data_IF_444253763117
#
_entry.id   IF_444253763117
#
_cell.length_a   1.000
_cell.length_b   1.000
_cell.length_c   1.000
_cell.angle_alpha   90.00
_cell.angle_beta   90.00
_cell.angle_gamma   90.00
#
_symmetry.space_group_name_H-M   'P 1'
#
loop_
_entity.id
_entity.type
_entity.pdbx_description
1 polymer ?
#
# COMPACT_ATOMS: atom_id res chain seq x y z
N UNK A 1 18.28 -19.26 -26.16
CA UNK A 1 18.13 -19.12 -24.28
C UNK A 1 18.77 -20.39 -23.72
N UNK A 2 19.34 -20.41 -22.84
CA UNK A 2 18.87 -21.80 -21.75
C UNK A 2 17.54 -21.98 -21.21
N UNK A 3 17.81 -23.60 -21.02
CA UNK A 3 16.29 -24.33 -20.30
C UNK A 3 16.14 -23.87 -18.64
N UNK A 4 14.92 -23.16 -18.39
CA UNK A 4 14.99 -22.74 -17.22
C UNK A 4 14.35 -24.16 -16.19
N UNK A 5 15.23 -23.99 -14.87
CA UNK A 5 15.39 -25.04 -14.08
C UNK A 5 14.87 -24.72 -12.46
N UNK A 6 13.86 -25.48 -12.11
CA UNK A 6 13.58 -25.10 -10.54
C UNK A 6 14.21 -24.48 -9.60
N UNK A 7 13.83 -23.63 -9.03
CA UNK A 7 15.35 -23.49 -7.61
C UNK A 7 14.41 -22.97 -6.59
N UNK A 8 15.38 -23.60 -5.37
CA UNK A 8 14.89 -22.54 -4.14
C UNK A 8 15.33 -21.05 -4.22
N UNK A 9 14.39 -20.26 -3.95
CA UNK A 9 14.82 -18.51 -4.00
C UNK A 9 14.42 -17.95 -2.51
N UNK A 10 15.20 -17.37 -1.82
CA UNK A 10 14.72 -16.37 -0.72
C UNK A 10 15.29 -14.90 -1.27
N UNK A 11 14.46 -14.32 -1.27
CA UNK A 11 14.84 -12.73 -1.98
C UNK A 11 15.78 -12.32 -0.26
N UNK A 12 16.69 -11.40 -1.13
CA UNK A 12 17.08 -11.00 -0.13
C UNK A 12 16.94 -9.52 0.53
N UNK A 13 15.90 -8.72 -0.21
CA UNK A 13 14.73 -7.95 0.22
C UNK A 13 13.23 -8.81 0.19
N UNK A 14 12.24 -8.17 1.39
CA UNK A 14 10.89 -8.08 0.91
C UNK A 14 10.41 -7.33 -0.21
N UNK A 15 10.10 -8.43 -1.49
CA UNK A 15 9.43 -7.62 -2.56
C UNK A 15 8.77 -9.07 -3.54
N UNK A 16 7.41 -7.95 -3.29
CA UNK A 16 6.17 -8.98 -3.77
C UNK A 16 6.34 -8.95 -5.48
N UNK A 17 7.22 -8.35 -6.12
CA UNK A 17 6.92 -8.01 -7.56
C UNK A 17 8.37 -9.39 -7.98
N UNK A 18 9.54 -9.33 -6.93
CA UNK A 18 10.58 -10.28 -7.39
C UNK A 18 10.09 -11.71 -7.36
N UNK A 19 9.48 -11.75 -5.84
CA UNK A 19 8.14 -13.25 -5.56
C UNK A 19 7.82 -13.28 -6.74
N UNK A 20 7.03 -12.48 -7.44
CA UNK A 20 6.34 -12.68 -8.62
C UNK A 20 6.92 -13.02 -9.93
N UNK A 21 8.01 -12.38 -10.17
CA UNK A 21 8.98 -12.70 -11.00
C UNK A 21 9.23 -13.88 -11.35
N UNK A 22 9.48 -14.72 -10.48
CA UNK A 22 10.52 -15.84 -9.73
C UNK A 22 9.30 -17.34 -10.57
N UNK A 23 8.26 -17.04 -9.15
CA UNK A 23 6.83 -17.54 -9.56
C UNK A 23 6.43 -17.63 -11.20
N UNK A 24 6.36 -16.38 -11.72
CA UNK A 24 5.56 -16.55 -13.32
C UNK A 24 7.20 -17.21 -14.47
N UNK A 25 8.65 -16.88 -13.71
CA UNK A 25 9.17 -17.54 -14.56
C UNK A 25 9.34 -19.28 -14.25
N UNK A 26 8.97 -19.56 -13.32
CA UNK A 26 9.04 -21.30 -12.70
C UNK A 26 7.75 -21.93 -13.38
N UNK A 27 6.69 -21.58 -13.59
CA UNK A 27 6.03 -21.94 -14.73
C UNK A 27 6.52 -22.62 -15.81
N UNK A 28 7.74 -21.84 -16.31
CA UNK A 28 8.29 -22.14 -17.91
C UNK A 28 9.64 -23.20 -17.30
N UNK A 29 10.10 -23.29 -16.50
CA UNK A 29 10.82 -24.49 -15.41
C UNK A 29 10.44 -25.73 -15.20
N UNK A 30 11.99 -26.45 -15.77
CA UNK A 30 11.49 -27.95 -15.04
C UNK A 30 12.13 -28.22 -13.91
N UNK A 31 11.01 -28.78 -13.24
CA UNK A 31 10.80 -29.25 -11.90
C UNK A 31 9.90 -28.05 -11.06
N UNK A 32 10.80 -28.03 -9.80
CA UNK A 32 10.08 -27.19 -8.75
C UNK A 32 10.37 -26.16 -8.67
N UNK A 33 9.85 -25.03 -8.51
CA UNK A 33 10.35 -23.80 -7.76
C UNK A 33 9.16 -23.10 -6.72
N UNK A 34 10.34 -23.04 -5.69
CA UNK A 34 9.98 -22.44 -4.32
C UNK A 34 10.59 -20.74 -3.71
N UNK A 35 9.52 -20.58 -3.35
CA UNK A 35 9.71 -18.94 -3.03
C UNK A 35 10.23 -19.14 -1.53
N UNK A 36 10.93 -19.24 -0.73
CA UNK A 36 10.80 -18.62 0.78
C UNK A 36 10.58 -16.86 1.53
N UNK A 37 9.60 -16.33 1.58
CA UNK A 37 9.77 -14.98 2.33
C UNK A 37 10.56 -14.68 3.88
N UNK A 38 11.13 -14.02 3.96
CA UNK A 38 11.68 -13.93 5.59
C UNK A 38 9.95 -12.95 5.83
N UNK A 39 9.81 -11.85 5.37
CA UNK A 39 8.61 -11.16 5.91
C UNK A 39 7.52 -11.42 4.40
N UNK A 40 6.58 -11.63 4.87
CA UNK A 40 5.42 -11.27 3.66
C UNK A 40 5.12 -10.66 3.17
N UNK A 41 4.84 -10.60 1.85
CA UNK A 41 4.83 -9.46 0.72
C UNK A 41 3.38 -9.77 0.39
N UNK A 42 2.46 -8.57 -0.32
CA UNK A 42 1.40 -8.87 -1.66
C UNK A 42 1.43 -10.25 -2.05
N UNK A 43 0.26 -10.63 -2.20
CA UNK A 43 -0.17 -11.96 -1.95
C UNK A 43 -1.06 -12.35 -3.74
N UNK A 44 -1.06 -11.41 -4.27
CA UNK A 44 -1.77 -11.23 -5.59
C UNK A 44 -1.69 -12.32 -6.36
N UNK A 45 -0.70 -12.62 -6.76
CA UNK A 45 -0.03 -13.28 -8.11
C UNK A 45 -0.22 -15.07 -7.23
N UNK A 46 -0.20 -15.24 -6.08
CA UNK A 46 -0.29 -16.52 -5.01
C UNK A 46 -2.18 -16.63 -5.55
N UNK A 47 -2.79 -15.78 -5.26
CA UNK A 47 -4.48 -15.97 -5.73
C UNK A 47 -4.62 -15.59 -6.31
N UNK A 48 -4.22 -14.99 -7.84
CA UNK A 48 -4.36 -14.90 -9.48
C UNK A 48 -4.00 -16.47 -10.20
N UNK A 49 -2.68 -17.03 -9.19
CA UNK A 49 -2.46 -18.16 -10.40
C UNK A 49 -3.47 -19.63 -9.80
N UNK A 50 -4.26 -19.67 -9.34
CA UNK A 50 -5.05 -20.29 -9.37
C UNK A 50 -6.54 -20.47 -9.95
N UNK A 51 -6.95 -18.94 -10.12
CA UNK A 51 -8.29 -18.89 -11.20
C UNK A 51 -7.65 -18.88 -12.58
N UNK A 52 -6.37 -18.70 -13.11
CA UNK A 52 -6.03 -19.43 -14.09
C UNK A 52 -5.23 -21.17 -13.79
N UNK A 53 -5.85 -21.46 -13.34
CA UNK A 53 -5.67 -23.16 -13.68
C UNK A 53 -4.19 -23.69 -12.82
N UNK A 54 -3.73 -22.66 -12.48
CA UNK A 54 -2.38 -23.49 -11.67
C UNK A 54 -2.65 -24.06 -10.23
N UNK A 55 -1.79 -24.97 -10.60
CA UNK A 55 -1.64 -25.60 -8.81
C UNK A 55 -0.33 -24.51 -7.99
N UNK A 56 -0.43 -24.48 -6.92
CA UNK A 56 0.74 -23.92 -6.05
C UNK A 56 0.44 -24.48 -4.49
N UNK A 57 1.41 -24.26 -3.81
CA UNK A 57 1.26 -24.44 -2.23
C UNK A 57 2.00 -23.58 -1.70
N UNK A 58 1.07 -23.53 -0.30
CA UNK A 58 1.71 -22.26 0.22
C UNK A 58 1.96 -22.70 1.87
N UNK A 59 2.85 -23.34 2.63
CA UNK A 59 2.99 -23.13 3.56
C UNK A 59 4.73 -22.81 4.34
N UNK A 60 4.41 -22.53 5.69
CA UNK A 60 5.54 -21.87 6.43
C UNK A 60 6.26 -21.06 5.90
N UNK A 61 5.44 -19.71 5.28
CA UNK A 61 6.76 -19.00 4.46
C UNK A 61 6.73 -18.73 2.84
N UNK A 62 6.64 -20.02 2.69
CA UNK A 62 7.26 -20.95 1.41
C UNK A 62 5.77 -20.70 0.52
N UNK A 63 6.24 -20.41 -0.77
CA UNK A 63 5.09 -20.78 -2.04
C UNK A 63 5.97 -21.39 -2.86
N UNK A 64 5.26 -22.80 -3.56
CA UNK A 64 5.86 -23.54 -4.12
C UNK A 64 5.08 -23.96 -5.40
N UNK A 65 5.24 -23.88 -6.79
CA UNK A 65 4.83 -24.11 -8.15
C UNK A 65 5.88 -25.71 -8.98
N UNK A 66 4.99 -26.49 -9.55
CA UNK A 66 5.61 -26.95 -10.58
C UNK A 66 5.77 -26.58 -11.80
N UNK A 67 6.69 -26.65 -12.24
CA UNK A 67 7.02 -26.05 -13.62
C UNK A 67 6.23 -27.02 -14.89
N UNK A 68 6.14 -26.71 -16.00
CA UNK A 68 5.28 -27.00 -17.47
C UNK A 68 3.72 -27.13 -17.09
N UNK A 69 3.17 -26.33 -16.35
CA UNK A 69 1.84 -25.73 -16.08
C UNK A 69 1.23 -24.83 -17.10
N UNK A 70 -0.01 -24.81 -17.53
CA UNK A 70 -0.51 -24.04 -18.98
C UNK A 70 -1.48 -23.15 -17.52
N UNK A 71 -1.57 -22.22 -18.20
CA UNK A 71 -2.55 -21.02 -18.05
C UNK A 71 -3.62 -21.29 -18.84
N UNK A 72 -4.90 -21.30 -17.88
CA UNK A 72 -6.15 -21.15 -18.79
C UNK A 72 -6.17 -19.73 -18.62
N UNK A 73 -7.75 -19.29 -19.75
CA UNK A 73 -8.35 -18.23 -20.26
C UNK A 73 -9.13 -18.26 -18.83
N UNK A 74 -9.59 -17.25 -18.09
CA UNK A 74 -10.44 -16.84 -17.03
C UNK A 74 -10.93 -15.74 -17.61
N UNK A 75 -12.25 -15.35 -16.66
CA UNK A 75 -13.06 -14.25 -16.36
C UNK A 75 -12.42 -13.66 -15.24
N UNK A 76 -11.60 -12.21 -15.32
CA UNK A 76 -11.33 -11.73 -14.11
C UNK A 76 -12.33 -9.95 -13.91
N UNK A 77 -12.83 -10.16 -12.81
CA UNK A 77 -12.94 -8.34 -12.56
C UNK A 77 -11.40 -8.17 -11.80
N UNK A 78 -11.50 -7.17 -12.23
CA UNK A 78 -10.02 -6.59 -11.60
C UNK A 78 -11.23 -5.50 -10.55
N UNK A 79 -11.14 -5.57 -9.15
CA UNK A 79 -11.46 -4.68 -7.93
C UNK A 79 -10.65 -2.90 -8.49
N UNK A 80 -11.56 -2.02 -7.74
CA UNK A 80 -10.67 -1.05 -7.84
C UNK A 80 -9.93 -0.78 -6.53
N UNK A 81 -8.20 -0.11 -7.24
CA UNK A 81 -7.02 -0.40 -6.34
C UNK A 81 -7.55 0.68 -4.77
N UNK A 82 -6.52 -0.52 -3.75
CA UNK A 82 -7.03 0.41 -2.21
C UNK A 82 -6.22 1.16 -2.13
N UNK A 83 -4.81 1.44 -2.88
CA UNK A 83 -4.13 2.68 -3.03
C UNK A 83 -5.32 3.92 -3.34
N UNK A 84 -5.75 3.88 -4.59
CA UNK A 84 -6.49 5.11 -4.95
C UNK A 84 -7.98 5.17 -3.91
N UNK A 85 -8.31 4.28 -3.72
CA UNK A 85 -9.11 4.43 -2.63
C UNK A 85 -8.89 4.89 -1.03
N UNK A 86 -7.39 5.13 -0.85
CA UNK A 86 -6.93 5.76 0.20
C UNK A 86 -7.15 7.06 0.25
N UNK A 87 -6.55 7.53 -0.83
CA UNK A 87 -6.92 9.22 -1.15
C UNK A 87 -8.22 9.61 -0.87
N UNK A 88 -9.29 9.14 -1.42
CA UNK A 88 -10.69 9.30 -0.80
C UNK A 88 -11.09 9.01 0.45
N UNK A 89 -10.59 8.10 0.99
CA UNK A 89 -10.69 7.48 2.59
C UNK A 89 -10.16 9.12 2.89
N UNK A 90 -8.76 9.09 3.17
CA UNK A 90 -8.00 10.01 3.33
C UNK A 90 -8.91 11.31 3.38
N UNK A 91 -9.31 12.26 2.14
CA UNK A 91 -9.96 13.11 2.02
C UNK A 91 -11.46 13.37 3.14
N UNK A 92 -11.69 11.96 2.88
CA UNK A 92 -13.54 11.77 4.19
C UNK A 92 -13.35 12.09 5.31
N UNK A 93 -11.87 11.59 5.68
CA UNK A 93 -11.66 11.18 7.11
C UNK A 93 -10.56 12.73 7.83
N UNK A 94 -10.31 13.65 6.88
CA UNK A 94 -9.65 14.76 6.94
C UNK A 94 -10.82 16.32 6.97
N UNK A 95 -11.78 15.78 6.11
CA UNK A 95 -12.78 17.08 5.76
C UNK A 95 -14.28 16.95 7.02
N UNK A 96 -14.48 17.63 7.90
CA UNK A 96 -15.48 17.52 8.90
C UNK A 96 -17.22 17.37 7.85
N UNK A 97 -18.06 16.32 8.23
CA UNK A 97 -18.69 16.20 7.95
C UNK A 97 -19.32 14.95 6.57
N UNK A 98 -17.99 14.59 6.54
CA UNK A 98 -17.87 13.92 4.93
C UNK A 98 -18.63 12.59 5.54
N UNK A 99 -19.22 11.88 4.39
CA UNK A 99 -19.34 10.12 4.81
C UNK A 99 -19.24 10.05 3.22
N UNK A 100 -18.36 9.00 3.01
CA UNK A 100 -18.33 8.64 1.53
C UNK A 100 -18.09 6.96 1.90
N UNK A 101 -18.84 6.15 0.81
CA UNK A 101 -19.17 4.94 0.52
C UNK A 101 -18.18 4.93 -1.07
N UNK A 102 -16.90 3.76 -0.91
CA UNK A 102 -16.42 3.54 -2.18
C UNK A 102 -16.87 1.96 -2.35
N UNK A 103 -17.14 1.30 -3.25
CA UNK A 103 -17.65 0.28 -3.86
C UNK A 103 -16.79 -0.10 -4.52
N UNK A 104 -16.77 -1.50 -4.59
CA UNK A 104 -15.93 -2.71 -5.00
C UNK A 104 -14.44 -2.45 -5.25
N UNK A 105 -13.98 -2.18 -3.86
CA UNK A 105 -12.30 -1.86 -3.62
C UNK A 105 -11.98 -3.44 -3.10
N UNK A 106 -10.72 -3.16 -3.78
CA UNK A 106 -10.13 -4.74 -3.37
C UNK A 106 -9.60 -4.60 -1.47
N UNK A 107 -10.40 -5.58 -0.82
CA UNK A 107 -9.39 -5.64 0.30
C UNK A 107 -8.78 -6.97 0.77
N UNK A 108 -8.19 -6.92 0.00
CA UNK A 108 -6.50 -7.95 -0.09
C UNK A 108 -6.05 -7.48 1.36
N UNK A 109 -5.91 -8.27 2.45
CA UNK A 109 -5.48 -8.19 3.93
C UNK A 109 -3.55 -7.37 3.45
N UNK A 110 -3.08 -7.49 2.63
CA UNK A 110 -1.66 -7.20 2.56
C UNK A 110 -1.63 -5.65 1.89
N UNK A 111 -2.88 -5.19 1.60
CA UNK A 111 -2.58 -3.79 0.92
C UNK A 111 -4.05 -2.74 1.77
N UNK A 112 -4.36 -3.48 2.69
CA UNK A 112 -5.32 -2.29 3.29
C UNK A 112 -4.98 -1.92 4.99
N UNK A 113 -3.48 -2.57 5.66
CA UNK A 113 -3.35 -1.88 6.47
C UNK A 113 -3.30 -0.36 6.74
N UNK A 114 -3.31 0.36 5.67
CA UNK A 114 -3.73 1.94 5.89
C UNK A 114 -5.09 1.74 6.75
N UNK A 115 -6.36 1.19 6.45
CA UNK A 115 -7.52 1.65 7.09
C UNK A 115 -7.30 1.28 8.66
N UNK A 116 -6.74 0.56 9.32
CA UNK A 116 -6.06 0.35 10.90
C UNK A 116 -5.53 1.73 11.31
N UNK A 117 -4.47 2.46 10.40
CA UNK A 117 -4.24 3.55 10.51
C UNK A 117 -4.80 4.67 10.24
N UNK A 118 -5.85 4.80 9.52
CA UNK A 118 -7.15 5.76 9.68
C UNK A 118 -7.65 5.59 10.74
N UNK A 119 -8.24 4.71 11.25
CA UNK A 119 -9.14 4.60 12.67
C UNK A 119 -8.41 4.63 13.78
N UNK A 120 -7.25 4.39 13.65
CA UNK A 120 -5.85 4.79 14.71
C UNK A 120 -5.77 6.39 14.90
N UNK A 121 -5.91 7.08 13.61
CA UNK A 121 -5.43 8.41 13.55
C UNK A 121 -7.08 8.75 13.75
N UNK A 122 -8.40 8.50 13.87
CA UNK A 122 -9.88 8.99 14.50
C UNK A 122 -10.66 9.27 13.44
N UNK A 123 -10.61 8.53 12.44
CA UNK A 123 -11.61 8.31 11.29
C UNK A 123 -12.37 7.00 11.72
N UNK A 124 -13.57 7.41 11.19
CA UNK A 124 -14.53 6.04 11.48
C UNK A 124 -15.01 4.93 9.89
N UNK A 125 -14.67 4.33 10.11
CA UNK A 125 -14.78 3.26 8.95
C UNK A 125 -15.47 2.03 9.29
N UNK A 126 -16.21 1.50 8.46
CA UNK A 126 -16.95 0.56 8.34
C UNK A 126 -16.71 0.12 6.63
N UNK A 127 -16.11 -1.44 7.05
CA UNK A 127 -16.32 -2.05 6.46
C UNK A 127 -17.45 -3.46 5.49
N UNK A 128 -17.64 -3.35 4.37
CA UNK A 128 -18.64 -3.93 4.01
C UNK A 128 -17.90 -5.43 3.20
N UNK A 129 -17.86 -6.55 3.00
CA UNK A 129 -17.92 -7.64 2.13
C UNK A 129 -18.81 -7.79 1.09
N UNK A 130 -17.76 -8.17 0.20
CA UNK A 130 -18.59 -8.26 -1.23
C UNK A 130 -18.29 -9.61 -1.97
N UNK A 131 -19.18 -9.91 -2.90
CA UNK A 131 -18.52 -11.35 -3.28
C UNK A 131 -17.46 -11.34 -4.10
N UNK A 132 -15.85 -12.57 -3.30
CA UNK A 132 -14.94 -12.16 -3.73
C UNK A 132 -15.04 -12.56 -5.62
N UNK A 133 -13.98 -11.91 -6.20
CA UNK A 133 -13.19 -12.52 -7.45
C UNK A 133 -12.43 -13.11 -7.81
N UNK A 134 -12.36 -14.37 -7.81
CA UNK A 134 -11.22 -15.61 -7.75
C UNK A 134 -11.41 -15.62 -6.12
N UNK A 135 -9.72 -15.80 -6.40
CA UNK A 135 -9.87 -15.31 -4.33
C UNK A 135 -9.45 -14.23 -3.87
N UNK A 136 -9.69 -12.98 -4.86
CA UNK A 136 -9.02 -11.52 -3.91
C UNK A 136 -10.57 -11.48 -3.69
N UNK A 137 -10.30 -11.03 -1.76
CA UNK A 137 -12.06 -10.54 -1.20
C UNK A 137 -11.82 -8.70 -1.62
N UNK A 138 -13.08 -8.67 -2.13
CA UNK A 138 -13.49 -7.15 -3.01
C UNK A 138 -14.48 -6.45 -1.72
N UNK A 139 -14.91 -5.22 -1.59
CA UNK A 139 -16.24 -4.82 -0.51
C UNK A 139 -16.11 -3.64 -0.93
N UNK A 140 -16.95 -2.71 -0.32
CA UNK A 140 -16.94 -1.49 0.31
C UNK A 140 -16.77 -0.86 1.41
N UNK A 141 -16.16 0.31 1.27
CA UNK A 141 -15.20 1.14 2.40
C UNK A 141 -16.36 2.45 2.45
N UNK A 142 -17.11 2.43 3.94
CA UNK A 142 -17.85 3.65 4.22
C UNK A 142 -17.02 4.78 5.12
N UNK A 143 -16.25 5.48 4.62
CA UNK A 143 -15.17 6.67 5.49
C UNK A 143 -15.83 7.70 5.82
N UNK A 144 -16.13 8.39 7.25
CA UNK A 144 -16.90 9.27 7.69
C UNK A 144 -15.63 10.02 8.53
N UNK A 145 -15.68 11.28 8.83
CA UNK A 145 -14.72 12.28 9.75
C UNK A 145 -15.01 11.80 10.69
N UNK A 146 -14.17 11.69 11.64
CA UNK A 146 -13.57 11.87 13.08
C UNK A 146 -13.10 12.81 13.58
N UNK A 147 -12.82 12.61 14.89
CA UNK A 147 -11.47 13.41 15.92
C UNK A 147 -10.42 13.19 15.50
N UNK A 148 -9.25 14.05 14.41
CA UNK A 148 -8.05 13.39 14.76
C UNK A 148 -7.13 13.66 15.05
N UNK A 149 -6.33 12.39 15.78
CA UNK A 149 -6.11 12.33 16.96
C UNK A 149 -4.06 11.91 16.27
N UNK A 150 -3.35 12.24 17.35
CA UNK A 150 -1.47 12.05 17.04
C UNK A 150 -1.33 9.85 16.86
N UNK A 151 -0.40 10.05 15.75
CA UNK A 151 -0.75 9.05 15.33
C UNK A 151 0.87 8.49 15.08
N UNK A 152 1.14 7.53 15.44
CA UNK A 152 2.67 6.77 15.68
C UNK A 152 2.53 5.49 14.11
N UNK A 153 3.36 5.18 13.25
CA UNK A 153 3.06 4.46 12.54
C UNK A 153 5.45 3.89 12.43
N UNK A 154 5.16 2.89 12.89
CA UNK A 154 6.54 1.80 13.61
C UNK A 154 6.76 0.88 11.72
N UNK A 155 7.59 0.21 12.25
CA UNK A 155 8.17 -0.45 11.43
C UNK A 155 7.67 -2.10 10.98
N UNK A 156 6.76 -2.32 11.77
CA UNK A 156 5.59 -3.25 11.78
C UNK A 156 4.26 -2.86 10.98
N UNK A 157 4.24 -1.50 11.34
CA UNK A 157 2.96 -1.17 10.17
C UNK A 157 3.52 -0.91 8.60
N UNK A 158 4.29 -0.29 9.08
CA UNK A 158 5.22 0.32 7.49
C UNK A 158 4.61 -0.84 6.32
N UNK A 159 5.18 -2.34 5.96
CA UNK A 159 4.63 -2.98 5.06
C UNK A 159 3.58 -2.36 4.80
N UNK A 160 2.53 -2.85 5.22
CA UNK A 160 1.01 -2.81 5.28
C UNK A 160 0.71 -1.10 4.45
N UNK A 161 1.33 -0.46 4.78
CA UNK A 161 0.93 0.80 4.15
C UNK A 161 1.68 1.98 3.82
N UNK A 162 3.26 1.00 3.35
CA UNK A 162 4.12 1.95 2.53
C UNK A 162 3.92 2.93 1.77
N UNK A 163 3.30 2.47 0.84
CA UNK A 163 2.64 3.25 -0.27
C UNK A 163 1.74 4.50 0.18
N UNK A 164 0.58 4.65 0.90
CA UNK A 164 -0.25 5.20 1.62
C UNK A 164 0.52 6.06 2.81
N UNK A 165 1.88 6.10 3.29
CA UNK A 165 2.49 6.84 3.92
C UNK A 165 2.18 8.19 3.56
N UNK A 166 2.65 9.10 2.52
CA UNK A 166 2.53 10.51 1.69
C UNK A 166 1.06 11.17 2.05
N UNK A 167 -0.02 10.44 1.70
CA UNK A 167 -1.28 10.55 1.85
C UNK A 167 -1.86 10.79 3.47
N UNK A 168 -1.56 9.80 4.36
CA UNK A 168 -1.46 10.16 5.72
C UNK A 168 -1.33 11.08 6.37
N UNK A 169 0.52 11.80 6.10
CA UNK A 169 1.14 12.62 5.94
C UNK A 169 0.61 13.98 6.05
N UNK A 170 -0.41 13.67 4.63
CA UNK A 170 -1.20 14.98 4.48
C UNK A 170 -2.51 14.82 5.01
N UNK A 171 -3.01 13.70 5.77
CA UNK A 171 -4.32 13.70 6.56
C UNK A 171 -3.43 14.67 8.14
N UNK A 172 -2.56 14.44 8.77
CA UNK A 172 -1.89 15.06 9.54
C UNK A 172 -1.95 16.17 9.59
N UNK A 173 -1.57 16.84 8.62
CA UNK A 173 -1.76 18.36 8.60
C UNK A 173 -3.43 19.19 8.31
N UNK A 174 -4.66 18.49 8.56
CA UNK A 174 -6.24 18.98 8.94
C UNK A 174 -6.15 18.93 10.51
N UNK A 175 -5.35 18.19 11.26
CA UNK A 175 -5.32 17.97 12.66
C UNK A 175 -4.79 16.65 12.87
N UNK A 176 -4.31 16.60 14.25
CA UNK A 176 -3.26 15.67 14.95
C UNK A 176 -2.04 16.07 14.31
N UNK A 177 -1.07 14.83 14.93
CA UNK A 177 0.24 14.71 14.41
C UNK A 177 0.36 13.22 13.80
N UNK A 178 1.70 13.11 13.32
CA UNK A 178 1.85 11.45 12.58
C UNK A 178 3.80 11.50 12.52
N UNK A 179 4.13 10.59 13.31
CA UNK A 179 5.47 10.23 13.26
C UNK A 179 5.71 8.72 12.30
N UNK A 180 6.82 8.91 11.70
CA UNK A 180 6.68 7.88 11.29
C UNK A 180 7.98 7.11 10.84
N UNK A 181 8.49 5.94 11.56
CA UNK A 181 9.83 5.27 11.28
C UNK A 181 9.62 4.29 10.76
N UNK A 182 11.22 3.57 10.72
CA UNK A 182 11.48 2.00 9.94
C UNK A 182 10.96 2.18 8.40
N UNK A 183 10.67 3.40 7.69
CA UNK A 183 10.01 3.58 6.01
C UNK A 183 11.33 3.73 5.87
N UNK A 184 12.55 3.87 5.50
CA UNK A 184 13.21 4.05 4.64
C UNK A 184 13.96 3.41 3.44
N UNK A 185 12.51 2.41 3.46
CA UNK A 185 12.57 1.88 1.50
C UNK A 185 11.73 3.17 0.73
N UNK A 186 11.19 4.22 1.52
CA UNK A 186 10.78 5.68 0.53
C UNK A 186 11.65 6.51 -0.42
N UNK A 187 12.97 6.18 0.37
CA UNK A 187 13.60 6.71 -0.32
C UNK A 187 14.54 6.03 -1.55
N UNK A 188 14.14 4.70 -2.16
CA UNK A 188 14.46 4.06 -3.23
C UNK A 188 13.44 3.84 -4.03
N UNK A 189 12.54 4.67 -3.67
CA UNK A 189 11.02 4.33 -4.92
C UNK A 189 10.60 5.22 -5.81
N UNK A 190 10.23 5.85 -6.56
CA UNK A 190 9.87 6.87 -7.95
C UNK A 190 10.52 7.87 -7.44
N UNK A 191 10.58 8.63 -6.54
CA UNK A 191 11.83 9.97 -6.22
C UNK A 191 12.34 9.17 -4.53
N UNK A 192 13.12 10.11 -4.31
CA UNK A 192 13.21 9.86 -2.50
C UNK A 192 11.95 10.70 -1.88
N UNK A 193 10.77 9.71 -1.68
CA UNK A 193 9.59 10.15 -1.10
C UNK A 193 9.93 10.85 0.09
N UNK A 194 10.90 10.46 0.93
CA UNK A 194 10.80 10.85 2.60
C UNK A 194 10.88 12.44 2.36
N UNK A 195 12.59 12.93 1.74
CA UNK A 195 12.76 14.21 1.01
C UNK A 195 11.80 15.38 0.63
N UNK A 196 11.24 14.75 -0.47
CA UNK A 196 10.77 15.14 -1.71
C UNK A 196 8.84 15.48 -0.42
N UNK A 197 8.51 14.89 -0.11
CA UNK A 197 7.55 14.92 0.84
C UNK A 197 7.56 16.04 2.26
N UNK A 198 8.36 15.93 2.86
CA UNK A 198 9.16 16.76 3.87
C UNK A 198 9.03 18.35 3.38
N UNK A 199 9.89 18.37 1.71
CA UNK A 199 10.04 19.54 1.42
C UNK A 199 8.63 20.35 0.72
N UNK A 200 8.10 19.89 0.27
CA UNK A 200 7.14 19.65 -0.20
C UNK A 200 5.37 20.40 0.86
N UNK A 201 5.43 19.70 1.74
CA UNK A 201 4.81 19.74 3.09
C UNK A 201 5.39 21.63 3.30
N UNK A 202 6.69 21.61 3.66
CA UNK A 202 7.26 22.45 4.41
C UNK A 202 6.61 23.85 3.35
N UNK A 203 6.98 23.76 2.09
CA UNK A 203 6.43 24.46 1.05
C UNK A 203 4.88 25.08 0.54
N UNK A 204 4.18 24.59 1.57
CA UNK A 204 2.87 24.25 1.72
C UNK A 204 2.58 25.40 3.26
N UNK A 205 3.87 25.41 3.62
CA UNK A 205 3.49 26.15 5.40
C UNK A 205 3.34 25.17 6.36
N UNK A 206 3.93 23.87 6.48
CA UNK A 206 3.29 22.57 6.87
C UNK A 206 5.11 22.66 8.20
N UNK A 207 4.61 22.30 9.37
CA UNK A 207 5.60 22.04 10.24
C UNK A 207 6.38 20.33 10.67
N UNK A 208 7.27 20.34 9.21
CA UNK A 208 7.68 18.81 9.06
C UNK A 208 9.01 18.56 9.39
N UNK A 209 8.76 17.52 9.95
CA UNK A 209 10.86 17.28 10.58
C UNK A 209 11.07 16.08 9.56
N UNK A 210 12.37 16.00 8.81
CA UNK A 210 13.01 14.70 8.59
C UNK A 210 13.62 13.79 9.07
N UNK A 211 13.44 12.63 8.81
CA UNK A 211 14.43 11.34 9.27
C UNK A 211 15.50 10.61 8.57
N UNK A 212 16.22 10.22 9.04
CA UNK A 212 16.85 9.11 7.90
C UNK A 212 15.50 7.97 7.87
N UNK A 213 15.53 7.55 8.14
CA UNK A 213 14.06 6.33 7.91
C UNK A 213 12.67 6.75 8.02
N UNK A 214 12.43 8.04 7.67
CA UNK A 214 10.89 8.47 8.32
C UNK A 214 10.34 9.63 8.58
N UNK A 215 9.73 10.08 8.70
CA UNK A 215 9.56 11.87 9.08
C UNK A 215 8.33 12.18 10.32
N UNK A 216 8.40 13.47 10.34
CA UNK A 216 7.29 13.56 11.51
C UNK A 216 6.85 14.89 10.95
N UNK A 217 5.02 14.79 10.94
CA UNK A 217 4.27 16.12 10.66
C UNK A 217 4.30 16.30 12.55
N UNK A 218 4.17 17.77 12.78
CA UNK A 218 3.50 18.05 13.98
C UNK A 218 2.33 18.43 14.41
N UNK A 219 1.31 18.58 13.25
CA UNK A 219 0.67 19.04 13.20
C UNK A 219 -0.57 19.93 14.48
N UNK A 220 0.81 21.06 14.47
CA UNK A 220 1.02 22.51 15.20
C UNK A 220 0.27 23.51 14.99
N UNK A 221 0.25 23.70 13.42
CA UNK A 221 -0.43 24.45 12.78
C UNK A 221 -0.90 24.53 10.99
N UNK A 222 -1.79 25.04 10.34
CA UNK A 222 -2.70 24.72 9.62
C UNK A 222 -1.53 24.94 8.40
N UNK A 223 -1.65 24.68 7.37
CA UNK A 223 -0.68 25.50 5.49
C UNK A 223 -1.51 26.49 5.51
N UNK A 224 -0.32 27.20 5.15
CA UNK A 224 -1.28 28.64 4.74
C UNK A 224 -1.03 28.91 3.40
N UNK A 225 -0.76 27.82 2.37
CA UNK A 225 -0.22 27.82 0.93
C UNK A 225 0.84 27.95 0.85
N UNK A 226 1.32 27.89 -0.63
CA UNK A 226 2.23 27.74 -1.04
C UNK A 226 2.48 27.10 -2.62
N UNK A 227 3.74 26.26 -2.88
CA UNK A 227 4.05 25.62 -3.73
C UNK A 227 4.71 24.02 -3.63
N UNK A 228 4.07 23.20 -3.57
CA UNK A 228 4.82 21.64 -3.80
C UNK A 228 5.78 21.28 -5.33
N UNK A 229 6.63 20.94 -4.59
CA UNK A 229 7.25 19.86 -6.61
C UNK A 229 6.94 18.64 -5.78
N UNK A 230 5.88 17.64 -6.50
CA UNK A 230 5.75 16.17 -6.37
C UNK A 230 7.36 15.50 -7.10
N UNK A 231 7.88 15.87 -7.32
CA UNK A 231 9.02 15.41 -7.87
C UNK A 231 8.89 14.33 -9.19
N UNK A 232 7.87 14.71 -9.81
CA UNK A 232 7.32 13.62 -11.10
C UNK A 232 6.60 12.11 -10.51
N UNK A 233 6.64 12.55 -8.87
CA UNK A 233 5.94 11.05 -8.12
C UNK A 233 4.58 11.34 -7.63
N UNK A 234 3.87 10.58 -8.14
CA UNK A 234 2.07 10.58 -8.18
C UNK A 234 1.54 10.68 -7.03
N UNK A 235 1.97 9.77 -6.19
CA UNK A 235 1.63 9.78 -5.08
C UNK A 235 2.44 11.07 -3.76
N UNK A 236 3.19 11.57 -4.29
CA UNK A 236 3.09 12.95 -3.89
C UNK A 236 2.28 13.99 -4.71
N UNK A 237 2.14 14.11 -5.82
CA UNK A 237 1.03 14.87 -6.17
C UNK A 237 -0.27 14.67 -5.71
N UNK A 238 -0.77 13.71 -5.41
CA UNK A 238 -2.07 13.11 -4.25
C UNK A 238 -1.79 13.62 -3.30
N UNK A 239 -0.81 13.42 -2.38
CA UNK A 239 -0.85 14.10 -1.44
C UNK A 239 -0.46 15.46 -0.90
N UNK A 240 0.14 16.27 -1.44
CA UNK A 240 -0.14 18.03 -1.75
C UNK A 240 -1.46 18.26 -2.48
N UNK A 241 -2.01 17.65 -3.15
CA UNK A 241 -3.46 17.68 -3.55
C UNK A 241 -4.54 17.56 -2.13
N UNK A 242 -4.24 16.63 -1.48
CA UNK A 242 -5.35 15.95 -0.23
C UNK A 242 -4.36 17.30 0.47
N UNK A 243 -3.42 17.70 1.21
CA UNK A 243 -2.91 18.50 2.04
C UNK A 243 -3.44 20.19 1.84
N UNK A 244 -3.95 20.27 0.74
CA UNK A 244 -4.56 21.58 0.07
C UNK A 244 -5.71 21.84 0.11
N UNK A 245 -6.87 20.57 0.91
CA UNK A 245 -8.64 20.55 0.59
C UNK A 245 -9.20 21.27 2.49
N UNK A 246 -8.15 21.45 2.82
CA UNK A 246 -8.97 21.78 4.34
C UNK A 246 -8.43 23.36 4.65
#
# INVERSE_FOLDING_TARGET
GTALHGIHYTPPVASAQVKSAVLLAGLHASGDTVVTERQATRDHTERALPVFGVSLTRANGAISLRGGQRLRAAEVQVPGDASSAACWAVAAAALPGSDVTLDDVGLNPTRIGFLSLLERAGARIEISSGVPVGDEPIGSLRIRHGHLTALEIGPADVPGAIDELPVLAALATHGGALRVTGAGELRHKESDRISALVAGLRGLGGHVEEQADGFQVLGDRRLTGGTADAAGDHRLAMAFALAAIG
#
